data_IF_022009032875
#
_entry.id   IF_022009032875
#
_cell.length_a   1.000
_cell.length_b   1.000
_cell.length_c   1.000
_cell.angle_alpha   90.00
_cell.angle_beta   90.00
_cell.angle_gamma   90.00
#
_symmetry.space_group_name_H-M   'P 1'
#
loop_
_entity.id
_entity.type
_entity.pdbx_description
1 polymer ?
#
# COMPACT_ATOMS: atom_id res chain seq x y z
N UNK A 1 0.79 -12.51 -22.04
CA UNK A 1 1.38 -12.39 -20.44
C UNK A 1 1.29 -11.32 -20.38
N UNK A 2 0.52 -11.22 -18.79
CA UNK A 2 0.55 -9.87 -18.38
C UNK A 2 1.76 -8.74 -17.91
N UNK A 3 1.43 -7.69 -18.39
CA UNK A 3 2.97 -7.33 -18.20
C UNK A 3 2.70 -6.15 -16.92
N UNK A 4 3.60 -6.27 -15.84
CA UNK A 4 3.42 -5.46 -14.37
C UNK A 4 4.07 -4.37 -14.28
N UNK A 5 3.03 -3.02 -14.20
CA UNK A 5 3.82 -1.75 -14.26
C UNK A 5 5.19 -1.71 -13.20
N UNK A 6 5.09 -2.56 -12.22
CA UNK A 6 6.39 -2.55 -11.17
C UNK A 6 7.19 -3.72 -11.65
N UNK A 7 8.12 -3.34 -11.87
CA UNK A 7 9.31 -4.05 -12.05
C UNK A 7 10.10 -4.50 -10.94
N UNK A 8 10.50 -5.70 -10.65
CA UNK A 8 10.77 -5.72 -9.20
C UNK A 8 12.23 -6.31 -9.87
N UNK A 9 13.41 -6.10 -8.68
CA UNK A 9 15.06 -6.33 -8.91
C UNK A 9 14.87 -8.14 -8.26
N UNK A 10 14.52 -8.49 -7.14
CA UNK A 10 14.65 -9.81 -6.77
C UNK A 10 13.67 -10.65 -7.04
N UNK A 11 13.12 -11.01 -8.03
CA UNK A 11 12.50 -12.12 -8.46
C UNK A 11 11.82 -13.66 -7.58
N UNK A 12 13.01 -14.14 -7.22
CA UNK A 12 12.91 -15.27 -5.80
C UNK A 12 12.52 -14.88 -4.85
N UNK A 13 12.34 -13.90 -4.13
CA UNK A 13 11.42 -13.25 -3.17
C UNK A 13 10.42 -12.56 -3.30
N UNK A 14 9.59 -13.12 -4.42
CA UNK A 14 8.25 -12.24 -4.78
C UNK A 14 7.20 -13.54 -4.85
N UNK A 15 6.16 -13.08 -4.81
CA UNK A 15 4.88 -13.80 -5.37
C UNK A 15 3.96 -12.66 -6.20
N UNK A 16 3.48 -13.11 -7.34
CA UNK A 16 2.50 -12.22 -8.17
C UNK A 16 1.12 -12.40 -8.55
N UNK A 17 0.11 -11.83 -8.46
CA UNK A 17 -1.12 -12.02 -8.99
C UNK A 17 -1.79 -10.99 -9.57
N UNK A 18 -2.61 -11.57 -10.64
CA UNK A 18 -3.22 -10.04 -11.88
C UNK A 18 -4.77 -10.67 -11.90
N UNK A 19 -5.59 -9.84 -12.12
CA UNK A 19 -6.98 -10.26 -12.80
C UNK A 19 -6.97 -9.48 -13.82
N UNK A 20 -7.64 -9.91 -14.79
CA UNK A 20 -7.69 -8.73 -16.31
C UNK A 20 -8.87 -8.88 -16.27
N UNK A 21 -9.88 -7.64 -16.80
CA UNK A 21 -10.66 -7.53 -17.15
C UNK A 21 -11.86 -8.07 -16.38
N UNK A 22 -11.55 -7.69 -15.19
CA UNK A 22 -12.72 -7.71 -13.75
C UNK A 22 -14.14 -7.45 -13.83
N UNK A 23 -15.51 -7.62 -13.58
CA UNK A 23 -16.68 -7.30 -14.24
C UNK A 23 -16.43 -6.55 -12.57
N UNK A 24 -15.84 -5.61 -12.01
CA UNK A 24 -15.96 -4.70 -11.01
C UNK A 24 -16.02 -3.44 -11.31
N UNK A 25 -16.30 -2.63 -10.23
CA UNK A 25 -16.80 -1.28 -10.57
C UNK A 25 -15.21 -0.44 -9.69
N UNK A 26 -14.47 -0.08 -10.78
CA UNK A 26 -12.99 0.37 -10.73
C UNK A 26 -12.87 1.35 -9.82
N UNK A 27 -13.97 2.09 -9.40
CA UNK A 27 -13.90 3.28 -8.44
C UNK A 27 -13.59 2.57 -7.26
N UNK A 28 -14.39 1.59 -6.70
CA UNK A 28 -14.91 1.47 -5.36
C UNK A 28 -13.25 0.26 -5.12
N UNK A 29 -13.13 -0.71 -6.08
CA UNK A 29 -11.80 -1.71 -6.36
C UNK A 29 -10.59 -0.54 -5.94
N UNK A 30 -10.76 0.34 -6.81
CA UNK A 30 -9.26 1.21 -6.23
C UNK A 30 -9.00 1.41 -4.67
N UNK A 31 -10.12 2.32 -4.18
CA UNK A 31 -10.26 2.24 -2.90
C UNK A 31 -9.67 1.32 -1.89
N UNK A 32 -10.38 0.39 -1.90
CA UNK A 32 -10.14 -1.46 -1.44
C UNK A 32 -8.64 -1.78 -1.83
N UNK A 33 -8.10 -1.78 -2.65
CA UNK A 33 -7.02 -2.39 -2.72
C UNK A 33 -6.27 -1.04 -2.54
N UNK A 34 -6.33 0.08 -2.21
CA UNK A 34 -5.41 1.25 -1.40
C UNK A 34 -5.88 1.45 -0.42
N UNK A 35 -6.27 0.35 0.74
CA UNK A 35 -6.54 0.56 1.86
C UNK A 35 -5.38 -1.00 1.96
N UNK A 36 -5.29 -1.81 1.16
CA UNK A 36 -4.34 -2.98 1.75
C UNK A 36 -3.30 -2.84 1.31
N UNK A 37 -2.79 -1.69 0.69
CA UNK A 37 -1.33 -1.45 0.51
C UNK A 37 -0.74 -1.60 1.36
N UNK A 38 0.44 -2.36 1.59
CA UNK A 38 2.00 -2.53 2.64
C UNK A 38 1.36 -2.98 3.72
N UNK A 39 0.07 -3.53 3.78
CA UNK A 39 -0.51 -4.51 5.20
C UNK A 39 0.67 -6.40 4.78
N UNK A 40 -0.03 -6.49 5.99
CA UNK A 40 0.64 -8.55 5.37
C UNK A 40 -0.73 -8.88 5.04
N UNK A 41 0.22 -10.20 4.04
CA UNK A 41 -1.10 -10.99 3.20
C UNK A 41 -2.19 -11.52 4.27
N UNK A 42 -1.79 -11.99 5.33
CA UNK A 42 -2.52 -12.82 5.98
C UNK A 42 -3.80 -11.94 6.46
N UNK A 43 -3.01 -10.25 7.10
CA UNK A 43 -3.74 -9.36 7.88
C UNK A 43 -4.70 -8.08 6.56
N UNK A 44 -3.92 -8.58 5.05
CA UNK A 44 -5.21 -7.96 3.97
C UNK A 44 -6.48 -8.78 4.07
N UNK A 45 -6.01 -10.04 4.05
CA UNK A 45 -7.07 -11.39 3.89
C UNK A 45 -8.38 -11.00 5.40
N UNK A 46 -8.34 -10.79 6.39
CA UNK A 46 -8.74 -10.93 7.75
C UNK A 46 -9.34 -9.41 7.39
N UNK A 47 -8.74 -8.48 7.29
CA UNK A 47 -9.36 -6.70 6.93
C UNK A 47 -10.45 -7.05 5.40
N UNK A 48 -10.42 -7.66 5.09
CA UNK A 48 -11.12 -7.90 3.67
C UNK A 48 -12.19 -8.56 3.88
N UNK A 49 -12.16 -9.44 4.49
CA UNK A 49 -13.57 -10.55 5.32
C UNK A 49 -14.53 -9.54 6.25
N UNK A 50 -13.68 -8.56 7.57
CA UNK A 50 -14.63 -8.18 8.15
C UNK A 50 -14.85 -6.51 7.40
N UNK A 51 -14.69 -6.20 6.08
CA UNK A 51 -15.25 -5.47 5.34
C UNK A 51 -16.83 -5.94 4.70
N UNK A 52 -16.71 -7.22 4.05
CA UNK A 52 -17.66 -7.98 3.65
C UNK A 52 -18.96 -8.04 4.79
N UNK A 53 -18.47 -8.61 6.02
CA UNK A 53 -19.58 -8.25 7.67
C UNK A 53 -19.63 -7.31 7.82
N UNK A 54 -19.17 -5.46 6.96
CA UNK A 54 -19.22 -4.71 7.72
C UNK A 54 -19.07 -4.43 9.13
N UNK A 55 -18.36 -5.06 9.74
CA UNK A 55 -17.22 -4.70 10.46
C UNK A 55 -16.40 -3.86 10.90
N UNK A 56 -15.25 -3.76 9.31
CA UNK A 56 -14.71 -2.85 9.68
C UNK A 56 -15.14 -1.74 7.74
N UNK A 57 -14.81 -0.42 7.71
CA UNK A 57 -15.35 0.01 6.65
C UNK A 57 -13.69 0.13 5.70
N UNK A 58 -13.87 0.34 4.20
CA UNK A 58 -12.78 1.10 3.52
C UNK A 58 -12.82 2.51 3.57
N UNK A 59 -12.00 3.16 3.54
CA UNK A 59 -11.66 4.68 3.63
C UNK A 59 -11.87 5.14 1.89
N UNK A 60 -12.71 5.86 1.32
CA UNK A 60 -12.71 6.56 0.46
C UNK A 60 -12.85 8.09 0.33
N UNK A 61 -11.14 7.82 -0.55
CA UNK A 61 -10.06 8.98 -0.54
C UNK A 61 -10.12 9.59 -1.66
N UNK A 62 -9.85 9.42 -2.70
CA UNK A 62 -10.40 9.64 -4.14
C UNK A 62 -11.37 9.74 -4.97
N UNK A 63 -12.00 8.82 -5.07
CA UNK A 63 -13.61 8.98 -5.40
C UNK A 63 -14.58 9.08 -4.57
N UNK A 64 -14.77 10.40 -3.35
CA UNK A 64 -15.34 10.30 -2.12
C UNK A 64 -16.92 10.92 -3.00
N UNK A 65 -17.01 11.48 -3.75
CA UNK A 65 -18.17 12.43 -3.91
C UNK A 65 -19.58 11.67 -3.92
N UNK A 66 -20.00 11.82 -3.08
CA UNK A 66 -21.52 11.18 -2.11
C UNK A 66 -21.71 10.34 -1.12
N UNK A 67 -20.26 10.13 -0.95
CA UNK A 67 -19.96 9.02 -0.28
C UNK A 67 -20.54 9.33 1.44
N UNK A 68 -21.52 8.92 2.27
CA UNK A 68 -21.97 8.63 3.42
C UNK A 68 -20.95 8.69 4.20
N UNK A 69 -20.75 9.61 5.80
CA UNK A 69 -19.93 9.31 6.86
C UNK A 69 -20.44 7.94 7.51
N UNK A 70 -19.34 7.83 7.85
CA UNK A 70 -19.27 6.30 9.19
C UNK A 70 -18.72 6.19 10.06
N UNK A 71 -18.72 6.33 11.70
CA UNK A 71 -17.98 6.37 12.54
C UNK A 71 -16.59 5.35 12.71
N UNK A 72 -16.94 4.32 11.45
CA UNK A 72 -15.88 3.19 11.63
C UNK A 72 -14.41 3.90 10.79
N UNK A 73 -14.70 4.80 9.83
CA UNK A 73 -13.72 5.42 9.45
C UNK A 73 -12.37 5.86 9.93
N UNK A 74 -13.09 6.34 11.12
CA UNK A 74 -12.21 7.03 12.15
C UNK A 74 -10.54 6.39 12.52
N UNK A 75 -11.08 4.88 12.38
CA UNK A 75 -9.37 4.19 12.69
C UNK A 75 -8.59 4.38 11.41
N UNK A 76 -9.32 5.43 10.64
CA UNK A 76 -7.84 5.99 9.01
C UNK A 76 -7.97 7.31 9.17
N UNK A 77 -8.65 8.07 9.97
CA UNK A 77 -8.18 9.17 10.50
C UNK A 77 -8.99 9.91 9.20
N UNK A 78 -10.34 9.33 8.82
CA UNK A 78 -11.19 10.20 7.37
C UNK A 78 -12.24 9.63 8.03
N UNK A 79 -13.54 10.60 7.49
CA UNK A 79 -14.77 10.15 7.58
C UNK A 79 -15.82 10.11 7.09
N UNK A 80 -15.42 9.67 5.57
CA UNK A 80 -16.28 9.02 4.52
C UNK A 80 -15.71 7.45 4.08
N UNK A 81 -16.42 6.17 4.20
CA UNK A 81 -16.36 5.28 4.21
C UNK A 81 -17.83 4.51 3.57
N UNK A 82 -17.33 2.89 2.74
CA UNK A 82 -18.12 2.34 2.56
C UNK A 82 -17.62 0.71 2.79
N UNK A 83 -18.44 -0.02 2.34
CA UNK A 83 -18.37 -1.63 2.68
C UNK A 83 -18.51 -2.27 1.19
N UNK A 84 -17.73 -2.12 0.25
CA UNK A 84 -17.56 -2.56 -1.34
C UNK A 84 -17.10 -4.00 -1.42
N UNK A 85 -18.42 -4.80 -1.06
CA UNK A 85 -18.47 -6.15 -0.69
C UNK A 85 -17.53 -6.57 -2.28
N UNK A 86 -18.52 -6.85 -3.24
CA UNK A 86 -18.28 -7.21 -5.02
C UNK A 86 -16.86 -7.11 -4.91
N UNK A 87 -16.00 -5.53 -4.70
CA UNK A 87 -14.90 -5.44 -4.97
C UNK A 87 -13.63 -6.43 -4.12
N UNK A 88 -14.00 -6.42 -2.51
CA UNK A 88 -13.63 -6.74 -1.23
C UNK A 88 -13.28 -8.69 -2.00
N UNK A 89 -14.81 -9.38 -2.74
CA UNK A 89 -14.24 -10.73 -2.98
C UNK A 89 -13.52 -10.81 -4.54
N UNK A 90 -13.09 -9.63 -4.87
CA UNK A 90 -12.45 -10.50 -6.22
C UNK A 90 -11.36 -10.13 -5.72
N UNK A 91 -10.87 -8.91 -4.70
CA UNK A 91 -9.07 -9.16 -4.23
C UNK A 91 -9.05 -9.94 -3.23
N UNK A 92 -9.97 -10.71 -2.34
CA UNK A 92 -9.56 -12.20 -1.38
C UNK A 92 -9.37 -13.14 -2.58
N UNK A 93 -9.77 -13.19 -3.67
CA UNK A 93 -9.80 -14.35 -4.83
C UNK A 93 -8.05 -13.72 -5.70
N UNK A 94 -7.82 -12.86 -5.87
CA UNK A 94 -6.22 -12.41 -6.18
C UNK A 94 -5.30 -12.89 -5.20
N UNK A 95 -5.46 -12.88 -3.92
CA UNK A 95 -4.96 -12.60 -2.68
C UNK A 95 -4.47 -14.04 -2.42
N UNK A 96 -5.62 -14.80 -2.45
CA UNK A 96 -5.45 -16.07 -2.67
C UNK A 96 -4.38 -17.01 -3.74
N UNK A 97 -4.94 -16.47 -4.87
CA UNK A 97 -3.78 -16.80 -6.19
C UNK A 97 -2.14 -16.79 -5.43
N UNK A 98 -2.36 -15.38 -5.03
CA UNK A 98 -0.93 -15.31 -4.48
C UNK A 98 -0.14 -15.90 -3.49
N UNK A 99 -0.76 -15.91 -2.51
CA UNK A 99 -0.62 -16.86 -1.86
C UNK A 99 -0.63 -18.67 -2.11
N UNK A 100 -1.23 -19.13 -3.09
CA UNK A 100 -0.49 -20.18 -3.66
C UNK A 100 0.61 -19.71 -4.62
N UNK A 101 0.81 -18.70 -5.51
CA UNK A 101 1.95 -19.04 -5.84
C UNK A 101 3.39 -18.94 -4.96
N UNK A 102 2.89 -18.01 -3.63
CA UNK A 102 4.00 -18.05 -2.76
C UNK A 102 4.74 -19.64 -2.35
N UNK A 103 3.56 -20.08 -1.56
CA UNK A 103 3.77 -21.66 -1.59
C UNK A 103 4.31 -22.39 -2.09
N UNK A 104 4.18 -22.44 -3.61
CA UNK A 104 4.80 -22.85 -4.71
C UNK A 104 6.65 -22.34 -4.83
N UNK A 105 6.36 -21.33 -4.82
CA UNK A 105 7.98 -20.64 -4.22
C UNK A 105 8.17 -20.89 -3.13
N UNK A 106 8.18 -22.02 -1.99
CA UNK A 106 8.72 -21.83 -1.29
C UNK A 106 8.91 -20.89 -0.03
N UNK A 107 8.11 -19.95 -0.28
CA UNK A 107 8.31 -18.46 0.27
C UNK A 107 7.38 -18.52 1.73
N UNK A 108 8.11 -18.05 2.89
CA UNK A 108 7.08 -18.06 3.95
C UNK A 108 5.90 -16.92 3.90
N UNK A 109 4.55 -17.36 4.18
CA UNK A 109 3.27 -16.79 3.59
C UNK A 109 3.11 -15.99 4.98
N UNK A 110 3.64 -16.05 6.38
CA UNK A 110 3.40 -15.44 7.20
C UNK A 110 4.38 -13.88 7.18
N UNK A 111 5.48 -13.89 6.49
CA UNK A 111 6.27 -12.92 6.38
C UNK A 111 6.12 -11.81 5.10
N UNK A 112 5.10 -12.21 4.28
CA UNK A 112 5.04 -11.46 2.94
C UNK A 112 3.69 -10.30 3.27
N UNK A 113 4.86 -9.56 2.66
CA UNK A 113 3.85 -8.22 2.99
C UNK A 113 3.88 -7.61 1.06
N UNK A 114 2.64 -7.01 1.45
CA UNK A 114 2.29 -6.29 -0.38
C UNK A 114 2.65 -4.63 -0.57
N UNK A 115 3.74 -5.20 -1.24
CA UNK A 115 4.82 -4.17 -2.04
C UNK A 115 4.04 -3.23 -3.21
N UNK A 116 3.10 -3.89 -3.84
CA UNK A 116 2.57 -3.40 -5.08
C UNK A 116 1.17 -3.93 -4.89
N UNK A 117 0.20 -2.80 -5.28
CA UNK A 117 -0.94 -3.43 -5.58
C UNK A 117 -1.26 -2.06 -6.41
N UNK A 118 -2.15 -2.34 -7.41
CA UNK A 118 -2.41 -1.16 -8.61
C UNK A 118 -3.88 -1.85 -9.43
N UNK A 119 -4.69 -0.92 -9.88
CA UNK A 119 -6.30 -1.04 -10.18
C UNK A 119 -5.64 -0.02 -11.37
N UNK A 120 -5.90 -0.57 -12.59
CA UNK A 120 -6.12 -0.06 -13.63
C UNK A 120 -7.46 0.14 -14.20
N UNK A 121 -8.20 1.20 -15.20
CA UNK A 121 -9.22 0.81 -15.58
C UNK A 121 -9.06 0.09 -17.39
N UNK A 122 -9.92 -1.03 -16.78
CA UNK A 122 -10.59 -1.51 -18.30
C UNK A 122 -11.27 -0.90 -18.92
N UNK A 123 -11.59 -1.64 -20.51
CA UNK A 123 -12.10 -1.03 -21.53
C UNK A 123 -13.93 -1.38 -21.23
N UNK A 124 -14.44 -0.23 -21.24
CA UNK A 124 -16.10 -0.18 -20.96
C UNK A 124 -16.65 -1.26 -21.58
N UNK A 125 -17.70 -1.67 -21.36
CA UNK A 125 -18.87 -2.56 -21.97
C UNK A 125 -19.77 -1.48 -22.03
N UNK A 126 -20.29 -1.50 -23.22
CA UNK A 126 -21.27 -0.55 -24.15
C UNK A 126 -22.86 -1.17 -23.83
N UNK A 127 -23.40 -0.14 -23.53
CA UNK A 127 -24.92 -0.89 -23.55
C UNK A 127 -25.27 0.87 -23.91
N UNK A 128 -27.11 0.46 -24.15
CA UNK A 128 -28.05 1.61 -24.50
C UNK A 128 -29.38 1.60 -23.32
N UNK A 129 -29.36 3.15 -23.01
CA UNK A 129 -30.08 3.76 -22.05
C UNK A 129 -31.40 4.12 -23.12
N UNK A 130 -32.45 4.10 -22.92
CA UNK A 130 -33.44 5.04 -23.63
C UNK A 130 -34.15 5.79 -22.75
N UNK A 131 -33.93 7.35 -23.08
CA UNK A 131 -34.43 8.21 -21.91
C UNK A 131 -35.60 8.84 -22.59
N UNK A 132 -36.54 9.55 -22.54
CA UNK A 132 -37.51 10.81 -22.56
C UNK A 132 -37.49 11.36 -23.87
N UNK A 133 -38.41 11.32 -24.88
CA UNK A 133 -38.62 12.07 -25.79
C UNK A 133 -37.37 11.61 -26.94
N UNK A 134 -37.53 10.01 -27.18
CA UNK A 134 -36.49 8.84 -28.20
C UNK A 134 -35.17 9.47 -27.89
N UNK A 135 -34.58 9.84 -27.00
CA UNK A 135 -33.35 9.86 -27.04
C UNK A 135 -32.29 8.52 -26.31
N UNK A 136 -31.27 8.40 -26.92
CA UNK A 136 -30.51 7.26 -26.67
C UNK A 136 -29.48 7.92 -25.81
N UNK A 137 -28.99 7.26 -24.72
CA UNK A 137 -27.64 7.41 -23.73
C UNK A 137 -26.72 6.70 -23.16
N UNK A 138 -25.98 6.52 -23.11
CA UNK A 138 -25.15 5.45 -23.23
C UNK A 138 -25.30 4.97 -21.67
N UNK A 139 -24.74 3.46 -21.42
CA UNK A 139 -25.07 2.91 -20.05
C UNK A 139 -23.61 1.89 -20.19
N UNK A 140 -22.65 2.07 -19.18
CA UNK A 140 -21.42 1.68 -19.74
C UNK A 140 -21.10 1.14 -18.40
N UNK A 141 -20.64 -0.16 -18.27
CA UNK A 141 -19.33 -0.77 -17.13
C UNK A 141 -18.09 -0.05 -17.02
N UNK A 142 -17.88 -0.29 -15.96
CA UNK A 142 -16.47 0.26 -15.63
C UNK A 142 -15.52 -0.76 -15.05
N UNK A 143 -15.22 -1.90 -15.48
CA UNK A 143 -14.03 -3.20 -15.27
C UNK A 143 -12.60 -2.76 -14.74
N UNK A 144 -11.94 -3.34 -14.24
CA UNK A 144 -11.05 -3.05 -13.93
C UNK A 144 -9.55 -4.39 -14.44
N UNK A 145 -7.90 -3.98 -14.55
CA UNK A 145 -7.23 -5.07 -14.24
C UNK A 145 -6.75 -4.99 -12.87
N UNK A 146 -6.40 -5.69 -12.17
CA UNK A 146 -5.67 -5.75 -10.69
C UNK A 146 -4.72 -6.40 -10.79
N UNK A 147 -3.53 -5.94 -10.03
CA UNK A 147 -1.91 -6.31 -9.98
C UNK A 147 -1.75 -6.08 -8.98
N UNK A 148 -1.05 -7.07 -7.74
CA UNK A 148 -1.07 -7.37 -6.51
C UNK A 148 0.57 -7.84 -6.93
N UNK A 149 1.71 -7.54 -6.04
CA UNK A 149 3.18 -8.22 -5.74
C UNK A 149 2.86 -8.37 -4.21
N UNK A 150 3.26 -9.33 -3.52
CA UNK A 150 3.96 -9.64 -2.17
C UNK A 150 5.26 -9.85 -2.13
N UNK A 151 5.73 -9.57 -1.41
CA UNK A 151 7.62 -9.81 -1.22
C UNK A 151 7.65 -10.33 0.34
N UNK A 152 8.55 -11.36 0.51
CA UNK A 152 8.87 -11.92 1.89
C UNK A 152 9.78 -10.54 2.39
N UNK A 153 9.61 -10.54 3.43
CA UNK A 153 10.58 -9.35 4.55
C UNK A 153 11.22 -10.19 5.46
N UNK A 154 12.49 -10.50 5.07
CA UNK A 154 13.10 -11.08 6.13
C UNK A 154 13.76 -10.33 7.58
N UNK A 155 13.89 -8.89 7.10
CA UNK A 155 14.30 -7.69 8.33
C UNK A 155 13.13 -6.94 8.32
N UNK A 156 12.99 -6.63 9.69
CA UNK A 156 12.23 -5.05 9.70
C UNK A 156 12.95 -4.12 9.17
N UNK A 157 12.55 -3.17 8.21
CA UNK A 157 13.31 -2.09 7.55
C UNK A 157 14.15 -1.41 8.47
N UNK A 158 15.18 -1.00 8.66
CA UNK A 158 15.91 -0.24 9.66
C UNK A 158 15.31 0.61 10.44
N UNK A 159 14.60 0.36 11.39
CA UNK A 159 13.81 1.63 12.42
C UNK A 159 15.38 2.67 12.06
N UNK A 160 14.74 4.05 12.19
CA UNK A 160 15.77 5.26 12.42
C UNK A 160 16.62 4.70 13.34
N UNK A 161 18.12 4.91 13.56
CA UNK A 161 19.19 4.92 14.60
C UNK A 161 18.98 5.34 15.75
N UNK A 162 17.49 6.64 15.72
CA UNK A 162 17.14 7.03 16.78
C UNK A 162 15.98 6.13 17.55
N UNK A 163 16.01 6.45 19.17
CA UNK A 163 15.74 5.62 19.83
C UNK A 163 14.11 7.00 20.33
N UNK A 164 13.19 6.34 20.45
CA UNK A 164 12.03 6.98 20.73
C UNK A 164 11.96 8.55 21.77
N UNK A 165 13.37 8.19 22.43
CA UNK A 165 13.74 9.02 23.30
C UNK A 165 14.30 10.52 22.59
N UNK A 166 15.04 10.09 21.64
CA UNK A 166 15.97 11.02 20.98
C UNK A 166 14.95 11.96 19.76
N UNK A 167 13.64 11.34 19.67
CA UNK A 167 12.72 11.72 18.72
C UNK A 167 11.45 13.13 19.25
N UNK A 168 11.72 13.06 20.70
CA UNK A 168 10.76 13.76 21.65
C UNK A 168 11.10 14.69 22.25
N UNK A 169 12.85 14.92 22.30
CA UNK A 169 13.32 15.98 22.04
C UNK A 169 12.67 17.21 21.38
N UNK A 170 11.93 18.19 22.17
CA UNK A 170 11.36 19.53 21.72
C UNK A 170 12.93 20.11 21.42
N UNK A 171 13.22 20.70 20.28
CA UNK A 171 14.54 21.49 19.88
C UNK A 171 14.09 22.89 20.49
N UNK A 172 15.12 23.73 21.30
CA UNK A 172 14.70 25.11 21.97
C UNK A 172 14.65 26.00 21.04
N UNK A 173 14.86 25.74 19.51
CA UNK A 173 14.95 26.54 18.24
C UNK A 173 14.75 25.97 17.20
N UNK A 174 14.55 26.38 15.92
CA UNK A 174 14.14 26.16 14.63
C UNK A 174 14.81 25.64 13.57
N UNK A 175 15.87 24.83 14.15
CA UNK A 175 16.53 23.67 13.78
C UNK A 175 16.38 22.61 13.31
N UNK A 176 16.47 21.72 12.09
CA UNK A 176 16.01 20.61 12.03
C UNK A 176 16.94 19.54 12.43
N UNK A 177 15.95 18.37 13.13
CA UNK A 177 16.64 17.42 13.31
C UNK A 177 18.25 16.84 12.76
N UNK A 178 18.01 17.05 11.06
CA UNK A 178 18.43 16.79 10.35
C UNK A 178 19.75 17.49 10.33
N UNK A 179 19.58 18.70 10.85
CA UNK A 179 20.66 20.12 10.43
C UNK A 179 22.31 19.40 11.93
N UNK A 180 21.40 18.87 13.16
CA UNK A 180 22.01 18.72 14.06
C UNK A 180 22.78 17.63 14.35
N UNK A 181 21.75 16.68 13.68
CA UNK A 181 22.76 15.13 13.15
C UNK A 181 23.72 15.35 12.42
N UNK A 182 23.65 16.09 11.38
CA UNK A 182 24.92 16.73 10.06
C UNK A 182 26.21 17.14 11.15
N UNK A 183 25.81 18.32 11.95
CA UNK A 183 26.69 18.95 12.75
C UNK A 183 27.70 17.79 13.50
N UNK A 184 26.22 17.04 14.80
CA UNK A 184 27.38 15.79 15.28
C UNK A 184 28.08 14.82 14.68
N UNK A 185 27.56 14.61 13.79
CA UNK A 185 28.70 13.62 12.58
C UNK A 185 29.91 13.93 12.44
N UNK A 186 29.91 15.73 12.16
CA UNK A 186 30.84 16.41 11.43
C UNK A 186 31.80 16.58 12.55
N UNK A 187 31.46 16.94 13.76
CA UNK A 187 32.11 16.81 15.01
C UNK A 187 33.14 15.95 15.67
N UNK A 188 32.15 14.68 15.31
CA UNK A 188 33.06 12.92 15.74
C UNK A 188 33.87 12.95 14.62
N UNK A 189 33.86 13.17 13.16
CA UNK A 189 34.77 12.78 12.57
C UNK A 189 36.04 13.92 12.67
N UNK A 190 35.81 15.33 13.00
CA UNK A 190 36.70 16.08 13.37
C UNK A 190 37.20 16.16 14.67
N UNK A 191 37.09 15.17 15.41
CA UNK A 191 37.48 14.92 16.97
C UNK A 191 38.57 13.21 16.50
N UNK A 192 37.73 12.51 15.83
CA UNK A 192 38.30 11.48 14.81
C UNK A 192 39.88 11.78 14.13
N UNK A 193 39.76 12.71 13.52
CA UNK A 193 40.82 13.08 12.66
C UNK A 193 42.15 14.02 13.47
N UNK A 194 41.18 14.61 14.55
CA UNK A 194 42.35 15.32 15.67
C UNK A 194 43.14 13.96 16.23
N UNK A 195 42.99 12.77 16.75
CA UNK A 195 43.29 11.82 17.43
C UNK A 195 44.42 11.49 16.48
N UNK A 196 43.51 11.33 15.36
CA UNK A 196 44.82 10.68 14.03
C UNK A 196 46.33 11.14 13.78
N UNK A 197 46.13 12.51 13.78
CA UNK A 197 47.30 13.49 13.92
C UNK A 197 48.13 13.83 15.19
N UNK A 198 47.11 13.64 16.07
CA UNK A 198 48.23 13.37 17.81
C UNK A 198 49.10 12.20 17.77
N UNK A 199 48.47 11.20 17.18
CA UNK A 199 49.19 10.08 17.24
C UNK A 199 50.70 9.68 16.36
N UNK A 200 50.39 10.88 14.63
CA UNK A 200 51.56 10.65 14.18
C UNK A 200 52.37 11.98 14.36
N UNK A 201 52.31 12.51 15.31
CA UNK A 201 53.78 13.95 15.54
C UNK A 201 54.28 12.89 16.53
N UNK A 202 53.92 11.98 17.31
CA UNK A 202 54.85 11.41 18.80
C UNK A 202 56.09 10.08 17.72
N UNK A 203 56.09 10.57 16.72
CA UNK A 203 57.20 9.18 16.60
C UNK A 203 58.29 10.37 15.74
#
# INVERSE_FOLDING_TARGET
MVKYAKKIRNLGKCAKGAGVDLRVHFKNTYEAARAIRRMKLLEAKKYLNDVIEKKRCVPFRKYNGGVGRTNQAKEFNHTQGRWPAKSCKFLLNILDNVQANAESRNLDVSKLRLIHVMVNKARPGRRRTYKAHGRINPFMSSPCHIQIIAREINKPAKKSLLSNAEKQKKLPFKVTLKKLIKLNISNQNRLKNKSVKKQQTVQ
#
